data_IF_853885064395
#
_entry.id   IF_853885064395
#
_cell.length_a   1.000
_cell.length_b   1.000
_cell.length_c   1.000
_cell.angle_alpha   90.00
_cell.angle_beta   90.00
_cell.angle_gamma   90.00
#
_symmetry.space_group_name_H-M   'P 1'
#
loop_
_entity.id
_entity.type
_entity.pdbx_description
1 polymer ?
#
# COMPACT_ATOMS: atom_id res chain seq x y z
N UNK A 1 -9.58 17.78 -14.38
CA UNK A 1 -10.06 16.22 -13.75
C UNK A 1 -11.01 15.24 -14.87
N UNK A 2 -10.71 14.29 -14.97
CA UNK A 2 -11.39 13.04 -16.38
C UNK A 2 -12.36 13.01 -15.39
N UNK A 3 -12.84 12.24 -16.94
CA UNK A 3 -14.58 12.25 -16.66
C UNK A 3 -14.48 11.06 -15.54
N UNK A 4 -13.69 9.86 -15.79
CA UNK A 4 -14.00 8.69 -14.92
C UNK A 4 -13.51 9.10 -13.36
N UNK A 5 -13.12 10.00 -13.48
CA UNK A 5 -12.98 10.82 -11.30
C UNK A 5 -14.21 11.63 -11.09
N UNK A 6 -14.92 12.15 -12.20
CA UNK A 6 -16.35 13.12 -11.65
C UNK A 6 -16.75 12.72 -10.46
N UNK A 7 -17.10 11.64 -10.06
CA UNK A 7 -17.91 10.97 -8.72
C UNK A 7 -16.87 10.82 -7.56
N UNK A 8 -15.15 10.50 -7.89
CA UNK A 8 -14.83 10.70 -7.10
C UNK A 8 -15.07 10.72 -5.38
N UNK A 9 -15.58 12.31 -5.65
CA UNK A 9 -15.77 13.10 -4.39
C UNK A 9 -16.79 12.15 -3.56
N UNK A 10 -18.07 11.42 -4.13
CA UNK A 10 -18.61 10.48 -3.58
C UNK A 10 -18.01 9.68 -3.02
N UNK A 11 -17.06 8.93 -2.99
CA UNK A 11 -16.08 8.36 -2.29
C UNK A 11 -16.20 8.50 -0.67
N UNK A 12 -16.29 7.39 0.18
CA UNK A 12 -16.25 7.49 1.50
C UNK A 12 -14.69 7.91 1.49
N UNK A 13 -14.63 9.23 2.69
CA UNK A 13 -12.92 9.56 3.15
C UNK A 13 -12.11 8.37 3.68
N UNK A 14 -11.12 8.46 3.29
CA UNK A 14 -10.01 7.55 4.07
C UNK A 14 -9.60 8.37 4.65
N UNK A 15 -9.58 8.78 6.34
CA UNK A 15 -8.91 9.59 7.40
C UNK A 15 -7.93 9.04 7.53
N UNK A 16 -7.07 9.24 6.61
CA UNK A 16 -5.23 8.81 6.99
C UNK A 16 -4.26 9.71 7.56
N UNK A 17 -3.43 9.01 8.21
CA UNK A 17 -1.99 10.10 8.93
C UNK A 17 -1.32 10.74 8.02
N UNK A 18 -1.58 10.80 6.67
CA UNK A 18 -0.95 11.66 5.51
C UNK A 18 -2.51 12.69 4.86
N UNK A 19 -3.19 12.74 5.13
CA UNK A 19 -4.78 13.50 4.83
C UNK A 19 -4.77 14.27 5.99
N UNK A 20 -3.58 15.11 6.54
CA UNK A 20 -3.52 16.47 7.56
C UNK A 20 -4.45 17.49 7.03
N UNK A 21 -5.00 17.99 8.35
CA UNK A 21 -5.76 19.00 8.22
C UNK A 21 -4.64 20.22 8.11
N UNK A 22 -4.66 21.78 7.62
CA UNK A 22 -3.44 22.45 7.86
C UNK A 22 -3.23 23.08 9.19
N UNK A 23 -3.84 22.92 10.17
CA UNK A 23 -4.29 23.10 11.42
C UNK A 23 -3.41 22.14 12.54
N UNK A 24 -3.48 20.62 11.89
CA UNK A 24 -2.70 19.66 12.07
C UNK A 24 -0.98 19.18 12.35
N UNK A 25 -0.49 18.92 13.39
CA UNK A 25 1.25 18.69 13.11
C UNK A 25 1.21 16.96 12.73
N UNK A 26 2.14 16.84 11.94
CA UNK A 26 3.12 15.45 12.04
C UNK A 26 4.29 15.88 11.04
N UNK A 27 5.45 15.01 11.86
CA UNK A 27 7.11 15.45 11.46
C UNK A 27 6.85 14.87 10.02
N UNK A 28 5.83 14.05 9.13
CA UNK A 28 5.90 14.09 8.03
C UNK A 28 4.24 14.61 6.97
N UNK A 29 5.03 15.08 5.90
CA UNK A 29 3.50 15.60 5.11
C UNK A 29 3.67 15.19 3.48
N UNK A 30 2.76 14.99 2.49
CA UNK A 30 3.18 14.97 1.54
C UNK A 30 2.93 16.58 0.77
N UNK A 31 3.69 16.20 -0.21
CA UNK A 31 3.79 18.05 -0.93
C UNK A 31 4.24 18.11 -2.57
N UNK A 32 3.75 18.46 -3.20
CA UNK A 32 4.02 18.75 -4.31
C UNK A 32 5.14 20.18 -4.96
N UNK A 33 5.89 19.23 -5.72
CA UNK A 33 6.82 20.83 -5.70
C UNK A 33 6.09 21.65 -6.90
N UNK A 34 6.78 23.09 -6.42
CA UNK A 34 6.02 24.43 -7.26
C UNK A 34 7.32 24.83 -8.58
N UNK A 35 6.68 25.67 -9.15
CA UNK A 35 7.35 26.19 -10.40
C UNK A 35 8.05 26.98 -8.83
N UNK A 36 9.69 27.17 -9.55
CA UNK A 36 10.57 28.04 -8.90
C UNK A 36 11.37 27.64 -7.58
N UNK A 37 12.53 27.66 -7.73
CA UNK A 37 13.42 27.68 -6.46
C UNK A 37 14.19 28.81 -6.34
N UNK A 38 15.26 28.92 -5.53
CA UNK A 38 15.65 30.03 -5.21
C UNK A 38 16.94 29.01 -4.29
N UNK A 39 18.07 30.19 -4.03
CA UNK A 39 19.80 30.04 -3.41
C UNK A 39 19.25 29.01 -2.42
N UNK A 40 17.61 28.80 -1.24
CA UNK A 40 17.44 27.94 -0.39
C UNK A 40 16.89 26.68 -0.51
N UNK A 41 16.60 26.48 -2.32
CA UNK A 41 16.25 25.28 -2.68
C UNK A 41 15.10 25.01 -3.19
N UNK A 42 14.00 24.22 -3.55
CA UNK A 42 12.45 23.87 -3.71
C UNK A 42 11.35 24.55 -2.89
N UNK A 43 10.69 24.54 -3.49
CA UNK A 43 9.36 25.33 -3.12
C UNK A 43 8.25 23.73 -3.27
N UNK A 44 7.38 23.55 -1.80
CA UNK A 44 6.84 22.52 -1.90
C UNK A 44 5.53 22.71 -1.22
N UNK A 45 4.39 22.85 -2.25
CA UNK A 45 3.12 23.14 -1.26
C UNK A 45 2.34 21.76 -0.84
N UNK A 46 2.74 21.65 0.28
CA UNK A 46 2.40 20.71 1.65
C UNK A 46 1.03 20.81 2.62
N UNK A 47 0.31 21.74 2.19
CA UNK A 47 -0.95 22.10 3.06
C UNK A 47 -0.63 23.13 4.07
N UNK A 48 0.62 23.70 4.50
CA UNK A 48 0.67 24.57 5.21
C UNK A 48 0.83 26.16 4.79
N UNK A 49 0.84 26.89 5.83
CA UNK A 49 -0.10 28.24 5.35
C UNK A 49 1.04 29.17 4.34
N UNK A 50 2.11 28.37 4.13
CA UNK A 50 3.44 28.99 2.88
C UNK A 50 4.01 27.90 2.66
N UNK A 51 4.27 27.60 1.84
CA UNK A 51 5.33 26.57 0.67
C UNK A 51 6.12 26.34 1.90
N UNK A 52 6.74 25.02 1.88
CA UNK A 52 7.90 24.50 2.28
C UNK A 52 9.05 24.44 1.60
N UNK A 53 10.58 24.76 1.91
CA UNK A 53 11.54 24.70 1.73
C UNK A 53 12.53 23.71 1.75
N UNK A 54 12.74 22.86 0.54
CA UNK A 54 13.22 22.10 0.55
C UNK A 54 14.78 22.17 -0.25
N UNK A 55 16.50 21.75 0.75
CA UNK A 55 17.49 22.31 -0.26
C UNK A 55 17.83 21.44 -1.71
N UNK A 56 17.28 20.51 -1.99
CA UNK A 56 17.11 19.56 -3.11
C UNK A 56 16.58 20.23 -4.24
N UNK A 57 17.03 20.27 -5.16
CA UNK A 57 17.08 20.65 -6.50
C UNK A 57 16.02 19.49 -7.19
N UNK A 58 14.37 19.42 -7.15
CA UNK A 58 13.79 19.05 -7.43
C UNK A 58 12.58 19.51 -8.56
N UNK A 59 12.68 18.50 -9.56
CA UNK A 59 11.73 19.36 -11.01
C UNK A 59 10.51 19.59 -10.72
N UNK A 60 9.13 20.76 -10.74
CA UNK A 60 8.03 20.96 -10.20
C UNK A 60 7.33 19.75 -11.10
N UNK A 61 6.17 19.99 -9.91
CA UNK A 61 4.96 19.09 -9.88
C UNK A 61 5.07 17.08 -10.07
N UNK A 62 6.21 16.95 -8.88
CA UNK A 62 6.31 16.25 -8.29
C UNK A 62 5.96 16.14 -7.32
N UNK A 63 5.57 14.68 -7.33
CA UNK A 63 4.93 14.45 -5.77
C UNK A 63 6.06 14.05 -4.74
N UNK A 64 6.36 14.46 -3.38
CA UNK A 64 7.28 14.03 -2.31
C UNK A 64 7.09 13.97 -0.85
N UNK A 65 7.72 13.48 -0.23
CA UNK A 65 7.70 12.89 1.14
C UNK A 65 8.71 13.93 2.00
N UNK A 66 7.80 14.85 2.80
CA UNK A 66 8.87 15.73 3.73
C UNK A 66 8.94 15.00 4.60
N UNK A 67 9.91 15.06 5.41
CA UNK A 67 10.27 15.02 7.08
C UNK A 67 10.96 16.52 7.38
N UNK A 68 10.06 17.11 8.59
CA UNK A 68 10.44 18.65 8.82
C UNK A 68 11.48 18.56 9.84
N UNK A 69 12.44 19.87 9.55
CA UNK A 69 13.41 19.89 10.53
C UNK A 69 12.97 20.29 12.07
N UNK A 70 13.92 20.25 12.74
CA UNK A 70 13.22 20.81 14.25
C UNK A 70 13.03 22.21 14.14
N UNK A 71 12.04 22.83 14.72
CA UNK A 71 11.44 23.92 15.06
C UNK A 71 10.16 24.14 13.83
N UNK A 72 10.39 23.36 12.92
CA UNK A 72 9.32 23.37 11.86
C UNK A 72 7.63 23.36 12.60
N UNK A 73 7.27 22.82 13.44
CA UNK A 73 6.36 22.96 13.52
C UNK A 73 5.74 24.74 14.40
N UNK A 74 6.71 25.18 14.83
CA UNK A 74 6.89 26.35 15.44
C UNK A 74 6.83 27.60 14.32
N UNK A 75 7.41 27.59 13.43
CA UNK A 75 7.44 27.94 11.96
C UNK A 75 6.29 28.18 11.16
N UNK A 76 5.76 26.24 11.23
CA UNK A 76 4.16 26.57 10.72
C UNK A 76 3.18 27.37 11.01
N UNK A 77 3.08 27.50 12.47
CA UNK A 77 2.14 28.50 13.43
C UNK A 77 2.47 29.82 13.76
N UNK A 78 3.56 30.13 13.82
CA UNK A 78 3.96 31.33 13.51
C UNK A 78 3.56 32.26 12.09
N UNK A 79 3.23 33.49 12.36
CA UNK A 79 2.43 33.70 10.97
C UNK A 79 3.60 35.37 10.57
N UNK A 80 4.55 35.48 10.98
CA UNK A 80 6.20 35.90 10.94
C UNK A 80 7.10 35.50 10.12
N UNK A 81 7.14 34.01 10.20
CA UNK A 81 7.97 33.38 10.29
C UNK A 81 7.92 32.99 8.42
N UNK A 82 8.82 33.32 7.84
CA UNK A 82 8.68 33.31 6.20
C UNK A 82 9.35 32.00 5.60
N UNK A 83 10.21 30.89 6.38
CA UNK A 83 10.21 29.90 6.03
C UNK A 83 10.52 28.82 6.62
N UNK A 84 9.52 27.61 5.87
CA UNK A 84 9.47 26.04 7.01
C UNK A 84 10.27 25.00 6.22
N UNK A 85 11.04 24.33 6.97
CA UNK A 85 12.00 23.58 6.07
C UNK A 85 11.99 22.28 6.84
N UNK A 86 12.17 21.22 5.49
CA UNK A 86 11.60 20.16 5.64
C UNK A 86 12.83 19.04 4.55
N UNK A 87 13.76 18.11 4.89
CA UNK A 87 13.56 17.23 3.88
C UNK A 87 13.32 16.20 2.92
N UNK A 88 13.14 16.42 1.93
CA UNK A 88 12.22 15.49 0.98
C UNK A 88 13.43 13.86 0.92
N UNK A 89 12.47 12.99 1.28
CA UNK A 89 12.67 11.72 2.00
C UNK A 89 12.35 10.30 1.27
N UNK A 90 12.42 9.38 1.25
CA UNK A 90 11.98 7.83 1.05
C UNK A 90 10.41 7.70 1.32
N UNK A 91 9.32 7.72 0.32
CA UNK A 91 8.09 7.79 0.96
C UNK A 91 7.96 6.68 1.98
N UNK A 92 8.61 4.99 1.85
CA UNK A 92 8.15 4.57 2.94
C UNK A 92 9.06 4.84 4.62
N UNK A 93 9.79 5.63 4.65
CA UNK A 93 10.36 6.33 5.83
C UNK A 93 9.46 6.89 6.96
N UNK A 94 7.95 7.34 6.86
CA UNK A 94 6.92 7.62 8.01
C UNK A 94 6.54 6.58 8.24
N UNK A 95 6.12 4.98 7.55
CA UNK A 95 6.22 3.70 7.71
C UNK A 95 7.46 2.93 8.43
N UNK A 96 8.65 3.01 7.73
CA UNK A 96 9.73 2.44 8.28
C UNK A 96 10.17 2.85 10.14
N UNK A 97 10.47 3.95 10.06
CA UNK A 97 11.46 5.06 10.72
C UNK A 97 10.57 5.66 12.35
N UNK A 98 8.80 5.20 11.55
CA UNK A 98 8.12 6.20 12.83
C UNK A 98 6.73 5.45 12.90
N UNK A 99 6.24 4.37 12.15
CA UNK A 99 5.58 3.58 12.46
C UNK A 99 4.07 4.23 11.86
N UNK A 100 4.23 5.26 10.91
CA UNK A 100 2.76 5.95 10.56
C UNK A 100 2.25 4.75 8.92
N UNK A 101 1.16 4.98 9.33
CA UNK A 101 0.41 3.87 7.61
C UNK A 101 0.32 5.40 6.71
N UNK A 102 0.81 5.19 5.71
CA UNK A 102 1.38 6.19 5.31
C UNK A 102 0.64 6.17 3.29
N UNK A 103 -0.03 5.37 3.64
CA UNK A 103 -1.51 4.94 2.39
C UNK A 103 -0.52 3.82 1.47
N UNK A 104 -1.05 4.09 0.20
CA UNK A 104 -0.71 2.18 -0.56
C UNK A 104 -0.32 3.00 -2.24
N UNK A 105 0.54 2.36 -2.56
CA UNK A 105 0.96 2.74 -3.83
C UNK A 105 0.60 1.65 -5.08
N UNK A 106 -0.33 2.11 -6.20
CA UNK A 106 -1.02 1.32 -6.96
C UNK A 106 -0.46 1.33 -7.88
N UNK A 107 0.12 -0.23 -8.60
CA UNK A 107 0.80 -0.71 -9.81
C UNK A 107 -0.07 -1.43 -10.52
N UNK A 108 0.11 -1.46 -11.56
CA UNK A 108 -0.90 -2.28 -12.54
C UNK A 108 -0.28 -3.42 -13.30
N UNK A 109 -0.48 -4.62 -13.02
CA UNK A 109 0.22 -5.73 -13.29
C UNK A 109 -0.54 -5.63 -15.07
N UNK A 110 0.31 -6.67 -16.07
CA UNK A 110 -0.26 -7.27 -17.42
C UNK A 110 -1.20 -8.20 -17.27
N UNK A 111 -0.58 -9.07 -16.45
CA UNK A 111 -1.09 -10.88 -16.47
C UNK A 111 -1.12 -11.27 -14.73
N UNK A 112 -1.12 -11.99 -14.40
CA UNK A 112 -0.70 -12.64 -12.78
C UNK A 112 0.36 -12.87 -12.53
N UNK A 113 0.91 -13.34 -13.58
CA UNK A 113 2.80 -13.71 -13.45
C UNK A 113 3.63 -12.15 -12.55
N UNK A 114 3.39 -11.34 -13.90
CA UNK A 114 3.70 -9.36 -13.87
C UNK A 114 3.35 -8.92 -12.35
N UNK A 115 2.24 -9.82 -11.24
CA UNK A 115 2.22 -9.38 -9.94
C UNK A 115 3.24 -9.88 -8.91
N UNK A 116 4.02 -11.20 -9.72
CA UNK A 116 5.61 -11.17 -8.70
C UNK A 116 6.40 -10.95 -9.64
N UNK A 117 6.65 -10.87 -10.79
CA UNK A 117 7.72 -10.32 -11.60
C UNK A 117 8.36 -9.35 -10.85
N UNK A 118 6.95 -8.40 -11.18
CA UNK A 118 7.59 -7.12 -11.28
C UNK A 118 7.37 -6.72 -10.01
N UNK A 119 7.31 -7.18 -8.82
CA UNK A 119 7.73 -7.23 -7.01
C UNK A 119 9.08 -6.02 -7.30
N UNK A 120 8.37 -4.87 -6.43
CA UNK A 120 9.20 -3.32 -6.48
C UNK A 120 10.13 -3.57 -5.08
N UNK A 121 9.84 -5.02 -4.22
CA UNK A 121 10.57 -5.04 -3.24
C UNK A 121 11.99 -6.27 -3.55
N UNK A 122 13.18 -5.65 -2.82
CA UNK A 122 14.37 -6.69 -3.32
C UNK A 122 13.91 -8.11 -2.19
N UNK A 123 14.46 -9.32 -3.35
CA UNK A 123 13.92 -10.29 -2.49
C UNK A 123 12.29 -11.10 -2.95
N UNK A 124 11.91 -9.82 -3.61
CA UNK A 124 10.33 -10.47 -3.86
C UNK A 124 9.37 -10.61 -2.77
N UNK A 125 8.26 -11.13 -2.78
CA UNK A 125 7.28 -11.44 -1.93
C UNK A 125 7.65 -13.14 -1.55
N UNK A 126 8.07 -12.95 -0.15
CA UNK A 126 8.39 -13.90 0.33
C UNK A 126 7.35 -14.79 1.03
N UNK A 127 6.40 -14.44 1.20
CA UNK A 127 5.29 -15.35 1.17
C UNK A 127 4.39 -14.73 0.41
N UNK A 128 3.09 -15.37 0.20
CA UNK A 128 2.54 -15.45 -1.04
C UNK A 128 1.08 -15.99 -0.41
N UNK A 129 0.05 -15.64 -0.57
CA UNK A 129 -1.34 -16.19 -0.23
C UNK A 129 -2.31 -15.63 -1.28
N UNK A 130 -2.80 -16.90 -1.34
CA UNK A 130 -4.05 -17.04 -2.60
C UNK A 130 -5.73 -17.62 -2.09
N UNK A 131 -6.44 -16.53 -1.94
CA UNK A 131 -7.57 -16.44 -1.98
C UNK A 131 -8.77 -17.34 -2.57
N UNK A 132 -8.92 -18.45 -1.88
CA UNK A 132 -10.54 -19.56 -2.72
C UNK A 132 -11.32 -19.87 -1.61
N UNK A 133 -12.44 -20.22 -2.26
CA UNK A 133 -13.32 -21.42 -1.88
C UNK A 133 -13.16 -22.50 -1.15
N UNK A 134 -11.91 -22.93 -2.27
CA UNK A 134 -11.27 -24.65 -2.15
C UNK A 134 -10.02 -24.48 -1.67
N UNK A 135 -9.76 -23.49 -1.07
CA UNK A 135 -8.61 -23.32 0.06
C UNK A 135 -8.99 -23.97 1.32
N UNK A 136 -7.43 -23.98 2.17
CA UNK A 136 -7.64 -24.71 3.32
C UNK A 136 -8.66 -23.53 4.50
N UNK A 137 -8.87 -24.15 5.15
CA UNK A 137 -9.77 -23.12 6.68
C UNK A 137 -8.49 -22.15 6.94
N UNK A 138 -8.80 -20.53 7.21
CA UNK A 138 -7.99 -20.03 7.49
C UNK A 138 -7.47 -20.07 9.17
N UNK A 139 -8.54 -20.60 9.64
CA UNK A 139 -8.21 -21.23 11.36
C UNK A 139 -6.97 -21.57 11.23
N UNK A 140 -6.43 -22.59 10.01
CA UNK A 140 -5.46 -23.76 10.06
C UNK A 140 -4.11 -22.77 9.93
N UNK A 141 -4.03 -21.91 9.71
CA UNK A 141 -3.09 -20.88 9.46
C UNK A 141 -2.06 -20.71 10.98
N UNK A 142 -3.54 -20.64 12.08
CA UNK A 142 -2.99 -20.59 13.34
C UNK A 142 -3.01 -21.93 14.19
N UNK A 143 -3.17 -22.87 13.74
CA UNK A 143 -3.43 -24.10 14.58
C UNK A 143 -2.30 -24.65 14.97
N UNK A 144 -1.01 -24.32 14.93
CA UNK A 144 0.09 -24.87 15.11
C UNK A 144 0.35 -25.82 14.21
N UNK A 145 -0.12 -26.18 12.98
CA UNK A 145 0.11 -27.52 12.06
C UNK A 145 1.41 -26.21 11.61
N UNK A 146 2.88 -27.50 11.41
CA UNK A 146 3.70 -26.77 10.47
C UNK A 146 3.61 -26.75 9.21
N UNK A 147 3.16 -27.64 8.58
CA UNK A 147 2.57 -27.75 7.35
C UNK A 147 1.73 -26.65 7.08
N UNK A 148 0.83 -25.74 7.60
CA UNK A 148 0.42 -24.50 6.91
C UNK A 148 0.54 -23.76 8.01
N UNK A 149 1.71 -23.54 8.55
CA UNK A 149 1.99 -22.20 9.73
C UNK A 149 2.60 -21.49 8.38
N UNK A 150 2.25 -20.14 8.66
CA UNK A 150 3.22 -19.04 8.16
C UNK A 150 4.49 -18.61 9.18
N UNK A 151 5.34 -18.52 8.65
CA UNK A 151 6.62 -17.96 9.28
C UNK A 151 6.68 -16.72 9.38
N UNK A 152 7.67 -15.71 9.97
CA UNK A 152 8.11 -14.63 9.72
C UNK A 152 8.32 -14.35 8.38
N UNK A 153 7.67 -13.40 8.13
CA UNK A 153 7.73 -12.62 6.66
C UNK A 153 8.40 -11.08 6.28
N UNK A 154 9.05 -10.38 5.55
CA UNK A 154 9.09 -9.46 4.72
C UNK A 154 7.99 -8.38 4.44
N UNK A 155 7.34 -9.46 3.21
CA UNK A 155 6.76 -8.89 2.06
C UNK A 155 5.92 -9.95 2.02
N UNK A 156 4.36 -9.92 2.52
CA UNK A 156 3.13 -10.39 2.27
C UNK A 156 2.68 -10.11 0.76
N UNK A 157 2.51 -10.80 0.12
CA UNK A 157 1.25 -10.63 -0.97
C UNK A 157 0.12 -11.56 -0.33
N UNK A 158 -1.15 -10.80 -0.57
CA UNK A 158 -2.53 -11.75 -0.69
C UNK A 158 -2.73 -11.39 -2.07
N UNK A 159 -3.69 -12.35 -2.53
CA UNK A 159 -4.01 -12.14 -4.04
C UNK A 159 -5.94 -12.74 -3.94
N UNK A 160 -6.50 -11.94 -4.40
CA UNK A 160 -8.14 -11.74 -4.56
C UNK A 160 -8.44 -12.26 -5.69
N UNK A 161 -9.30 -13.28 -5.73
CA UNK A 161 -9.73 -13.37 -7.62
C UNK A 161 -11.38 -12.73 -7.82
N UNK A 162 -11.11 -12.79 -8.57
CA UNK A 162 -12.27 -12.31 -9.51
C UNK A 162 -13.71 -13.04 -9.03
N UNK A 163 -14.93 -12.87 -9.99
CA UNK A 163 -16.06 -13.66 -9.66
C UNK A 163 -15.85 -15.54 -10.10
N UNK A 164 -14.67 -15.45 -11.04
CA UNK A 164 -14.29 -16.54 -11.46
C UNK A 164 -13.36 -17.22 -10.69
N UNK A 165 -12.90 -16.79 -9.75
CA UNK A 165 -11.53 -17.37 -9.29
C UNK A 165 -10.14 -16.87 -10.06
N UNK A 166 -8.91 -17.19 -9.32
CA UNK A 166 -7.58 -16.75 -9.77
C UNK A 166 -7.50 -17.74 -10.70
N UNK A 167 -8.11 -19.28 -11.26
CA UNK A 167 -8.20 -20.20 -12.03
C UNK A 167 -8.12 -19.33 -13.40
N UNK A 168 -8.98 -18.21 -13.85
CA UNK A 168 -9.40 -17.80 -15.05
C UNK A 168 -7.75 -16.58 -15.17
N UNK A 169 -7.11 -16.26 -13.90
CA UNK A 169 -6.01 -15.39 -14.51
C UNK A 169 -5.22 -16.20 -14.86
N UNK A 170 -4.69 -17.08 -14.40
CA UNK A 170 -3.17 -18.47 -14.22
C UNK A 170 -4.25 -19.04 -15.56
N UNK A 171 -5.41 -19.40 -16.16
CA UNK A 171 -5.49 -19.57 -17.35
C UNK A 171 -5.22 -18.63 -18.85
N UNK A 172 -5.06 -18.07 -18.63
CA UNK A 172 -5.46 -16.73 -19.61
C UNK A 172 -3.24 -16.30 -19.51
N UNK A 173 -2.83 -16.67 -18.59
CA UNK A 173 -1.22 -16.10 -18.48
C UNK A 173 -0.27 -17.21 -19.22
N UNK A 174 0.46 -16.75 -20.23
CA UNK A 174 0.97 -17.34 -20.92
C UNK A 174 2.63 -18.06 -20.43
N UNK A 175 2.98 -17.25 -19.10
CA UNK A 175 4.47 -17.24 -18.44
C UNK A 175 4.16 -18.68 -17.79
N UNK A 176 2.94 -18.58 -17.39
CA UNK A 176 2.66 -19.55 -16.00
C UNK A 176 2.50 -20.77 -16.26
N UNK A 177 1.57 -21.21 -18.07
CA UNK A 177 1.14 -22.51 -19.03
C UNK A 177 2.54 -22.63 -19.13
N UNK A 178 3.88 -21.88 -19.56
CA UNK A 178 4.85 -22.54 -19.93
C UNK A 178 5.44 -22.89 -19.31
N UNK A 179 5.56 -22.44 -17.70
CA UNK A 179 6.00 -23.08 -16.41
C UNK A 179 5.17 -24.98 -16.13
N UNK A 180 4.01 -24.69 -16.84
CA UNK A 180 3.35 -26.42 -16.80
C UNK A 180 2.39 -25.85 -15.55
N UNK A 181 1.77 -24.68 -14.87
CA UNK A 181 1.11 -24.44 -13.71
C UNK A 181 -0.25 -24.98 -14.53
N UNK A 182 -1.44 -25.91 -13.38
CA UNK A 182 -1.94 -26.24 -14.11
C UNK A 182 -3.60 -26.02 -12.81
N UNK A 183 -2.88 -25.75 -11.78
CA UNK A 183 -3.67 -25.47 -10.45
C UNK A 183 -3.84 -23.86 -9.79
N UNK A 184 -4.38 -23.45 -9.44
CA UNK A 184 -4.03 -21.75 -9.32
C UNK A 184 -3.08 -22.02 -8.02
N UNK A 185 -3.65 -23.29 -7.10
CA UNK A 185 -2.86 -23.14 -5.89
C UNK A 185 -1.28 -23.16 -5.91
N UNK A 186 -0.95 -23.84 -6.98
CA UNK A 186 0.43 -24.30 -7.02
C UNK A 186 1.61 -23.02 -7.34
N UNK A 187 0.43 -21.99 -7.54
CA UNK A 187 1.16 -20.19 -7.99
C UNK A 187 1.55 -19.81 -6.73
N UNK A 188 1.00 -20.24 -5.62
CA UNK A 188 1.22 -20.13 -3.83
C UNK A 188 1.32 -20.49 -3.12
N UNK A 189 2.35 -19.71 -1.67
CA UNK A 189 2.52 -20.65 -0.86
C UNK A 189 1.30 -21.28 0.11
N UNK A 190 0.57 -19.86 0.15
CA UNK A 190 -0.73 -20.94 0.70
C UNK A 190 -1.84 -20.60 0.06
N UNK A 191 -2.78 -21.44 -0.04
CA UNK A 191 -3.94 -21.02 -0.64
C UNK A 191 -5.40 -21.44 0.55
N UNK A 192 -6.33 -20.01 0.64
CA UNK A 192 -6.67 -20.34 2.13
C UNK A 192 -7.83 -19.70 1.44
N UNK A 193 -8.89 -20.57 2.17
CA UNK A 193 -10.35 -20.16 2.13
C UNK A 193 -10.30 -19.26 3.75
N UNK A 194 -10.78 -17.53 3.07
CA UNK A 194 -11.26 -16.68 4.52
C UNK A 194 -12.28 -16.94 4.82
N UNK A 195 -13.54 -17.25 4.16
CA UNK A 195 -14.72 -17.49 4.76
C UNK A 195 -14.93 -18.69 5.09
N UNK A 196 -14.78 -19.65 5.57
CA UNK A 196 -15.19 -20.97 6.01
C UNK A 196 -16.63 -21.18 6.23
N UNK A 197 -17.40 -21.97 5.77
CA UNK A 197 -18.62 -21.97 5.69
C UNK A 197 -19.69 -20.73 5.26
N UNK A 198 -19.55 -20.28 4.31
CA UNK A 198 -20.27 -19.15 4.08
C UNK A 198 -21.40 -19.96 2.97
N UNK A 199 -22.31 -18.68 3.66
CA UNK A 199 -24.21 -19.18 3.31
C UNK A 199 -24.22 -18.26 2.37
N UNK A 200 -23.41 -17.81 1.39
CA UNK A 200 -23.63 -17.57 0.05
C UNK A 200 -22.86 -18.22 -1.16
N UNK A 201 -23.20 -18.30 -2.32
CA UNK A 201 -22.77 -18.85 -3.81
C UNK A 201 -21.31 -18.69 -3.74
N UNK A 202 -21.75 -16.52 -3.80
CA UNK A 202 -20.36 -15.86 -3.92
C UNK A 202 -20.03 -14.95 -3.04
N UNK A 203 -18.87 -14.69 -2.52
CA UNK A 203 -17.99 -13.59 -2.24
C UNK A 203 -18.13 -12.87 -2.91
N UNK A 204 -18.00 -11.47 -3.14
CA UNK A 204 -17.71 -10.47 -3.74
C UNK A 204 -16.22 -9.60 -3.86
N UNK A 205 -15.26 -9.37 -4.48
CA UNK A 205 -14.00 -9.59 -4.61
C UNK A 205 -14.21 -8.32 -3.61
N UNK A 206 -14.53 -7.44 -3.63
CA UNK A 206 -15.00 -6.12 -2.52
C UNK A 206 -15.14 -6.52 -0.95
N UNK A 207 -15.99 -7.26 -1.30
CA UNK A 207 -16.61 -8.13 0.27
C UNK A 207 -15.30 -9.51 0.45
N UNK A 208 -14.51 -9.61 -0.09
CA UNK A 208 -13.86 -10.57 0.41
C UNK A 208 -12.40 -10.46 0.56
N UNK A 209 -11.97 -8.88 0.42
CA UNK A 209 -10.62 -8.18 0.78
C UNK A 209 -10.65 -7.74 2.27
N UNK A 210 -12.32 -7.56 2.41
CA UNK A 210 -12.56 -6.91 4.02
C UNK A 210 -12.51 -8.11 4.80
N UNK A 211 -12.67 -8.91 4.75
CA UNK A 211 -12.72 -10.60 5.11
C UNK A 211 -12.27 -11.23 5.31
N UNK A 212 -10.50 -11.33 4.16
CA UNK A 212 -9.52 -11.67 4.55
C UNK A 212 -8.71 -10.76 5.10
N UNK A 213 -8.77 -9.81 4.69
CA UNK A 213 -7.33 -8.82 5.74
C UNK A 213 -7.78 -9.18 7.12
N UNK A 214 -9.00 -9.00 7.55
CA UNK A 214 -9.54 -9.24 8.89
C UNK A 214 -8.94 -10.61 9.36
N UNK A 215 -9.41 -11.22 8.84
CA UNK A 215 -9.22 -12.87 8.82
C UNK A 215 -7.33 -13.21 8.84
N UNK A 216 -6.46 -12.59 8.29
CA UNK A 216 -5.85 -12.68 8.00
C UNK A 216 -4.75 -11.52 8.92
N UNK A 217 -4.96 -11.14 10.11
CA UNK A 217 -4.77 -9.72 10.47
C UNK A 217 -3.15 -10.45 11.99
N UNK A 218 -3.66 -11.41 12.27
CA UNK A 218 -2.95 -12.40 13.30
C UNK A 218 -1.70 -12.11 12.76
N UNK A 219 -1.62 -13.16 11.25
CA UNK A 219 -0.14 -13.17 10.49
C UNK A 219 0.65 -11.84 10.70
N UNK A 220 0.03 -10.59 10.67
CA UNK A 220 0.60 -9.35 10.42
C UNK A 220 1.06 -8.35 11.68
N UNK A 221 0.23 -8.65 12.63
CA UNK A 221 0.28 -8.46 13.79
C UNK A 221 1.34 -9.36 14.62
N UNK A 222 1.53 -10.53 14.32
CA UNK A 222 2.12 -11.69 15.21
C UNK A 222 3.68 -11.45 14.58
N UNK A 223 3.52 -10.92 13.54
CA UNK A 223 5.26 -11.28 12.24
C UNK A 223 6.38 -10.02 12.83
N UNK A 224 6.76 -10.12 14.19
CA UNK A 224 7.63 -10.09 15.00
C UNK A 224 9.62 -9.82 13.98
#
# INVERSE_FOLDING_TARGET
MHPNLRTAGTLPSIDLPHHLRPDEWCPYREGVTLAGADENGTFVEAGLRIPVTVEQQIPEKNRVTLKFEPGAEEASKDATAEIIRAEAVNPADPREESGYYWGYNVRKAGCLSDVFTECTYDGGYDITIGTSERGIDVEKLYSGDEEQKVGNFKHLLIVFGGVAGLEVAVKNDGELQKLGVVEAKDVFDRWVNVCPGQGSRTIRTEEAVWIGLMGLRRLVVNNE
#
